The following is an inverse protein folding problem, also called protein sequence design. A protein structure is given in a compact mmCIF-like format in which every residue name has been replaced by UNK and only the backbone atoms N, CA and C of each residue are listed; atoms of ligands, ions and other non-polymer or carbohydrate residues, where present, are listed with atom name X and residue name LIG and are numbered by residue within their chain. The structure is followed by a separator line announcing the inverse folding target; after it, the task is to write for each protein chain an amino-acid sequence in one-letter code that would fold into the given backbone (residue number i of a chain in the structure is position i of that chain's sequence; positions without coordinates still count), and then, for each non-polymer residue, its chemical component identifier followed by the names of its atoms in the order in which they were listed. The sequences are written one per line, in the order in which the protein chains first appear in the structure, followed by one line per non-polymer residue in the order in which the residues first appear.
data_IF_470508885865
#
_entry.id   IF_470508885865
#
_cell.length_a   1.000
_cell.length_b   1.000
_cell.length_c   1.000
_cell.angle_alpha   90.00
_cell.angle_beta   90.00
_cell.angle_gamma   90.00
#
_symmetry.space_group_name_H-M   'P 1'
#
loop_
_entity.id
_entity.type
_entity.pdbx_description
1 polymer ?
#
# COMPACT_ATOMS: atom_id res chain seq x y z
N UNK A 1 -18.76 16.55 -2.03
CA UNK A 1 -19.44 16.04 -1.15
C UNK A 1 -19.17 14.26 0.09
N UNK A 2 -19.64 14.85 1.20
CA UNK A 2 -19.25 13.91 2.43
C UNK A 2 -19.62 12.46 2.09
N UNK A 3 -19.15 11.09 1.75
CA UNK A 3 -19.73 10.00 1.70
C UNK A 3 -20.92 9.75 3.00
N UNK A 4 -22.20 9.21 2.53
CA UNK A 4 -23.04 8.57 3.83
C UNK A 4 -22.69 8.02 4.52
N UNK A 5 -23.18 7.54 5.64
CA UNK A 5 -23.16 6.08 6.76
C UNK A 5 -22.96 4.84 6.13
N UNK A 6 -24.52 4.94 5.12
CA UNK A 6 -24.73 3.56 4.64
C UNK A 6 -23.77 3.03 3.20
N UNK A 7 -23.48 4.58 2.74
CA UNK A 7 -22.02 4.12 1.66
C UNK A 7 -20.74 3.52 2.11
N UNK A 8 -20.23 4.11 3.56
CA UNK A 8 -19.31 3.63 4.28
C UNK A 8 -19.78 2.46 4.56
N UNK A 9 -20.73 1.66 5.62
CA UNK A 9 -21.27 0.44 6.15
C UNK A 9 -21.30 -0.33 4.44
N UNK A 10 -21.49 -0.10 3.64
CA UNK A 10 -21.71 -1.22 2.55
C UNK A 10 -19.97 -1.40 1.51
N UNK A 11 -19.14 -0.42 1.69
CA UNK A 11 -17.66 -0.81 1.64
C UNK A 11 -17.26 -1.30 2.34
N UNK A 12 -17.39 -1.42 4.05
CA UNK A 12 -17.02 -2.56 5.11
C UNK A 12 -17.69 -4.03 4.71
N UNK A 13 -18.77 -3.95 4.58
CA UNK A 13 -19.49 -5.08 4.44
C UNK A 13 -18.74 -5.87 3.13
N UNK A 14 -18.52 -5.28 2.44
CA UNK A 14 -17.92 -5.83 0.97
C UNK A 14 -16.28 -6.38 1.71
N UNK A 15 -15.74 -5.28 2.05
CA UNK A 15 -14.11 -5.82 2.80
C UNK A 15 -14.35 -7.66 3.70
N UNK A 16 -15.01 -6.94 4.73
CA UNK A 16 -15.33 -8.28 5.60
C UNK A 16 -15.63 -9.69 4.40
N UNK A 17 -16.44 -9.25 3.29
CA UNK A 17 -17.12 -10.50 2.92
C UNK A 17 -15.83 -11.05 1.70
N UNK A 18 -15.29 -10.33 1.19
CA UNK A 18 -14.41 -10.47 0.20
C UNK A 18 -13.39 -11.45 0.87
N UNK A 19 -12.62 -10.81 2.36
CA UNK A 19 -11.58 -11.45 2.85
C UNK A 19 -12.41 -12.79 3.39
N UNK A 20 -13.46 -12.89 4.15
CA UNK A 20 -14.10 -14.52 4.35
C UNK A 20 -14.03 -15.40 3.15
N UNK A 21 -14.18 -14.87 1.89
CA UNK A 21 -13.98 -15.65 1.15
C UNK A 21 -12.71 -16.24 1.01
N UNK A 22 -11.40 -15.40 0.95
CA UNK A 22 -10.12 -15.72 0.77
C UNK A 22 -9.92 -17.56 1.81
N UNK A 23 -9.14 -18.13 1.03
CA UNK A 23 -8.54 -19.53 1.56
C UNK A 23 -7.28 -18.48 2.68
N UNK A 24 -6.82 -20.07 3.48
CA UNK A 24 -5.76 -19.57 4.49
C UNK A 24 -4.23 -18.54 3.90
N UNK A 25 -4.48 -19.32 2.55
CA UNK A 25 -2.97 -18.98 1.87
C UNK A 25 -3.51 -17.58 1.23
N UNK A 26 -4.80 -17.89 0.50
CA UNK A 26 -4.84 -15.97 0.04
C UNK A 26 -4.59 -15.46 1.05
N UNK A 27 -5.38 -15.41 2.16
CA UNK A 27 -5.56 -14.07 3.07
C UNK A 27 -4.16 -14.58 4.09
N UNK A 28 -3.01 -15.28 3.85
CA UNK A 28 -2.00 -15.04 4.47
C UNK A 28 -0.63 -14.28 3.65
N UNK A 29 -1.48 -14.04 2.31
CA UNK A 29 -0.27 -13.35 1.38
C UNK A 29 -0.91 -12.09 0.79
N UNK A 30 -2.54 -11.98 1.32
CA UNK A 30 -3.11 -10.38 1.49
C UNK A 30 -1.88 -9.79 1.66
N UNK A 31 -1.48 -9.45 2.88
CA UNK A 31 -0.42 -8.64 3.51
C UNK A 31 0.30 -7.91 2.47
N UNK A 32 1.45 -9.53 2.20
CA UNK A 32 2.60 -9.30 1.27
C UNK A 32 2.42 -8.25 0.01
N UNK A 33 0.97 -8.97 -0.57
CA UNK A 33 0.72 -8.37 -1.99
C UNK A 33 0.30 -6.66 -2.00
N UNK A 34 -0.34 -6.75 -0.53
CA UNK A 34 -0.59 -4.79 -0.46
C UNK A 34 0.07 -4.32 -0.38
N UNK A 35 1.10 -4.89 0.08
CA UNK A 35 2.36 -4.43 0.42
C UNK A 35 3.54 -3.73 -1.27
N UNK A 36 3.52 -4.84 -1.91
CA UNK A 36 4.38 -4.73 -3.09
C UNK A 36 3.73 -3.89 -3.64
N UNK A 37 2.06 -3.53 -3.96
CA UNK A 37 1.36 -2.70 -4.83
C UNK A 37 2.06 -1.52 -4.40
N UNK A 38 2.02 -1.47 -2.99
CA UNK A 38 2.08 0.36 -2.38
C UNK A 38 3.01 0.71 -2.84
N UNK A 39 3.88 -0.23 -2.85
CA UNK A 39 5.85 0.16 -3.21
C UNK A 39 5.76 0.47 -4.79
N UNK A 40 5.02 -0.26 -5.76
CA UNK A 40 4.87 -0.01 -7.07
C UNK A 40 4.57 1.32 -7.16
N UNK A 41 3.30 1.49 -6.55
CA UNK A 41 2.51 3.18 -6.38
C UNK A 41 3.76 4.02 -6.10
N UNK A 42 4.50 4.18 -5.30
CA UNK A 42 5.32 4.90 -4.56
C UNK A 42 6.54 4.85 -5.42
N UNK A 43 7.32 3.93 -6.42
CA UNK A 43 8.03 3.62 -7.73
C UNK A 43 7.15 4.69 -9.07
N UNK A 44 6.23 4.84 -9.03
CA UNK A 44 5.69 5.75 -9.71
C UNK A 44 5.65 7.14 -9.60
N UNK A 45 4.89 7.15 -8.14
CA UNK A 45 5.39 8.34 -8.07
C UNK A 45 6.93 9.34 -8.13
N UNK A 46 7.98 8.37 -7.98
CA UNK A 46 9.67 8.79 -7.94
C UNK A 46 9.49 8.77 -9.34
N UNK A 47 8.97 8.13 -10.26
CA UNK A 47 9.35 8.26 -11.62
C UNK A 47 8.85 9.47 -12.12
N UNK A 48 7.55 10.10 -11.82
CA UNK A 48 6.90 11.00 -12.21
C UNK A 48 7.28 12.21 -11.73
N UNK A 49 8.07 12.39 -10.55
CA UNK A 49 8.69 13.16 -9.76
C UNK A 49 10.38 13.37 -10.64
N UNK A 50 10.86 12.51 -10.81
CA UNK A 50 11.88 12.41 -11.50
C UNK A 50 12.12 11.51 -13.00
N UNK A 51 11.75 12.02 -14.23
CA UNK A 51 11.87 11.31 -15.25
C UNK A 51 12.72 10.53 -15.42
N UNK A 52 14.40 11.40 -15.07
CA UNK A 52 15.74 11.28 -15.73
C UNK A 52 16.04 9.52 -14.63
N UNK A 53 15.54 9.57 -13.67
CA UNK A 53 15.91 8.76 -12.63
C UNK A 53 16.04 7.10 -13.16
N UNK A 54 17.05 7.06 -13.05
CA UNK A 54 17.09 5.40 -13.04
C UNK A 54 16.80 4.08 -12.34
N UNK A 55 15.91 3.00 -13.01
CA UNK A 55 15.71 2.14 -11.71
C UNK A 55 16.25 2.09 -10.77
N UNK A 56 17.68 1.87 -10.37
CA UNK A 56 18.12 1.57 -9.53
C UNK A 56 18.19 2.68 -8.32
N UNK A 57 17.96 3.87 -8.79
CA UNK A 57 18.02 4.98 -7.77
C UNK A 57 16.61 5.89 -7.39
N UNK A 58 15.45 4.75 -8.04
CA UNK A 58 14.23 4.63 -7.67
C UNK A 58 14.16 3.77 -6.46
N UNK A 59 14.80 2.45 -7.17
CA UNK A 59 14.71 1.74 -5.61
C UNK A 59 15.76 1.80 -4.54
N UNK A 60 16.45 3.21 -4.88
CA UNK A 60 17.16 3.44 -3.71
C UNK A 60 16.86 4.61 -2.59
N UNK A 61 15.55 5.63 -3.09
CA UNK A 61 14.62 5.83 -2.87
C UNK A 61 14.25 5.61 -2.35
N UNK A 62 13.14 4.49 -3.01
CA UNK A 62 12.06 3.37 -2.20
C UNK A 62 12.32 3.51 -0.51
N UNK A 63 13.55 2.29 -0.94
CA UNK A 63 14.35 1.70 0.51
C UNK A 63 14.90 3.32 1.54
N UNK A 64 15.33 3.94 1.18
CA UNK A 64 15.28 5.63 1.54
C UNK A 64 14.06 6.05 2.78
N UNK A 65 12.84 5.73 1.80
CA UNK A 65 11.62 6.43 2.40
C UNK A 65 10.89 5.27 3.30
N UNK A 66 11.11 3.61 3.09
CA UNK A 66 10.69 2.86 4.22
C UNK A 66 11.57 2.60 5.44
N UNK A 67 12.86 2.94 4.88
CA UNK A 67 13.93 2.79 6.30
C UNK A 67 13.18 4.00 7.27
N UNK A 68 12.84 4.93 6.73
CA UNK A 68 12.65 6.19 7.56
C UNK A 68 10.85 6.57 8.13
N UNK A 69 9.80 5.55 7.44
CA UNK A 69 8.91 5.28 7.70
C UNK A 69 9.41 4.16 8.94
N UNK A 70 10.02 3.44 9.51
CA UNK A 70 10.24 2.48 10.27
C UNK A 70 11.27 3.27 11.57
N UNK A 71 11.84 4.12 11.24
CA UNK A 71 12.23 4.75 12.44
C UNK A 71 11.09 5.88 13.03
N UNK A 72 10.21 6.34 12.17
CA UNK A 72 9.34 7.23 12.58
C UNK A 72 8.21 7.08 13.18
N UNK A 73 7.75 5.29 12.96
CA UNK A 73 6.37 4.69 13.14
C UNK A 73 6.61 4.28 14.71
N UNK A 74 8.29 3.50 15.01
CA UNK A 74 8.92 3.32 16.78
C UNK A 74 8.46 4.71 17.48
N UNK A 75 7.57 5.90 17.41
CA UNK A 75 7.79 6.83 17.89
C UNK A 75 6.17 6.58 19.21
N UNK A 76 5.98 5.61 18.90
CA UNK A 76 4.36 5.05 19.84
C UNK A 76 4.53 4.42 20.91
#
# INVERSE_FOLDING_TARGET
MEPTQEQIDAIYRKRVLQARRMSPEEKFLAGPRLFDRECQIMRDGFRSERPDATEVEVEAILRQRLALTRRLGNGE
#
